data_IF_283054184505
#
_entry.id   IF_283054184505
#
_cell.length_a   1.000
_cell.length_b   1.000
_cell.length_c   1.000
_cell.angle_alpha   90.00
_cell.angle_beta   90.00
_cell.angle_gamma   90.00
#
_symmetry.space_group_name_H-M   'P 1'
#
loop_
_entity.id
_entity.type
_entity.pdbx_description
1 polymer ?
#
# COMPACT_ATOMS: atom_id res chain seq x y z
N UNK A 1 -12.47 -8.73 -9.23
CA UNK A 1 -11.95 -7.67 -9.95
C UNK A 1 -10.43 -8.90 -10.53
N UNK A 2 -9.96 -9.48 -9.88
CA UNK A 2 -8.67 -10.61 -9.69
C UNK A 2 -9.01 -11.78 -10.89
N UNK A 3 -10.19 -12.32 -10.53
CA UNK A 3 -10.50 -13.47 -11.61
C UNK A 3 -10.88 -13.01 -12.34
N UNK A 4 -11.49 -11.86 -12.99
CA UNK A 4 -11.26 -11.25 -14.44
C UNK A 4 -11.15 -10.63 -15.01
N UNK A 5 -9.42 -10.75 -14.48
CA UNK A 5 -8.15 -9.50 -14.51
C UNK A 5 -8.55 -8.49 -15.04
N UNK A 6 -9.71 -7.46 -14.47
CA UNK A 6 -9.77 -6.28 -14.35
C UNK A 6 -8.71 -5.73 -13.17
N UNK A 7 -8.28 -5.77 -12.50
CA UNK A 7 -7.41 -5.60 -11.47
C UNK A 7 -6.76 -4.32 -11.66
N UNK A 8 -5.82 -4.36 -12.53
CA UNK A 8 -4.97 -3.15 -12.93
C UNK A 8 -5.78 -1.94 -13.49
N UNK A 9 -7.20 -2.12 -14.16
CA UNK A 9 -7.85 -1.26 -14.28
C UNK A 9 -8.39 -0.37 -13.53
N UNK A 10 -8.15 -0.87 -12.52
CA UNK A 10 -8.62 0.49 -11.26
C UNK A 10 -7.54 0.31 -10.29
N UNK A 11 -6.11 -0.38 -9.84
CA UNK A 11 -5.16 0.25 -9.57
C UNK A 11 -4.26 1.21 -9.40
N UNK A 12 -3.94 1.83 -10.67
CA UNK A 12 -3.57 2.96 -10.80
C UNK A 12 -3.82 3.99 -9.91
N UNK A 13 -5.12 4.28 -10.17
CA UNK A 13 -6.00 5.52 -9.45
C UNK A 13 -6.39 5.40 -7.93
N UNK A 14 -6.29 3.77 -7.67
CA UNK A 14 -7.28 3.73 -6.48
C UNK A 14 -6.54 3.34 -5.37
N UNK A 15 -4.68 3.06 -5.75
CA UNK A 15 -3.81 3.05 -4.87
C UNK A 15 -3.29 4.09 -3.63
N UNK A 16 -3.11 3.77 -2.64
CA UNK A 16 -2.82 4.49 -1.37
C UNK A 16 -2.36 5.84 -2.09
N UNK A 17 -0.97 5.97 -2.45
CA UNK A 17 -0.22 7.44 -2.36
C UNK A 17 0.34 6.93 -4.41
N UNK A 18 -0.07 6.85 -5.23
CA UNK A 18 -0.01 6.55 -6.68
C UNK A 18 1.68 7.80 -6.91
N UNK A 19 2.39 7.16 -7.59
CA UNK A 19 3.33 8.39 -8.13
C UNK A 19 2.92 8.69 -9.73
N UNK A 20 3.36 10.13 -10.70
CA UNK A 20 3.17 10.73 -11.34
C UNK A 20 2.56 9.42 -12.94
N UNK A 21 3.71 8.50 -12.66
CA UNK A 21 3.67 7.47 -13.51
C UNK A 21 2.37 6.44 -13.76
N UNK A 22 1.62 6.32 -12.46
CA UNK A 22 0.41 5.82 -12.66
C UNK A 22 -0.85 6.39 -13.32
N UNK A 23 -0.64 7.69 -13.33
CA UNK A 23 -1.25 8.36 -14.17
C UNK A 23 -1.22 7.72 -15.68
N UNK A 24 -0.26 7.87 -16.54
CA UNK A 24 0.51 7.75 -17.59
C UNK A 24 -0.10 6.21 -18.16
N UNK A 25 0.57 5.18 -16.68
CA UNK A 25 -0.54 4.00 -16.85
C UNK A 25 -1.59 3.93 -16.96
N UNK A 26 -2.62 4.43 -16.22
CA UNK A 26 -4.08 4.50 -16.17
C UNK A 26 -4.77 4.98 -17.90
N UNK A 27 -3.70 5.16 -18.50
CA UNK A 27 -4.56 6.02 -20.21
C UNK A 27 -4.20 4.95 -21.04
N UNK A 28 -3.50 3.73 -20.88
CA UNK A 28 -3.16 2.80 -21.33
C UNK A 28 -4.38 1.81 -21.88
N UNK A 29 -5.07 1.00 -22.58
CA UNK A 29 -6.17 0.23 -23.29
C UNK A 29 -6.34 -0.59 -22.29
N UNK A 30 -7.86 -1.54 -22.03
CA UNK A 30 -8.11 -1.99 -21.58
C UNK A 30 -7.39 -3.66 -21.49
N UNK A 31 -7.23 -4.13 -22.55
CA UNK A 31 -6.09 -4.86 -23.10
C UNK A 31 -4.77 -5.35 -22.33
N UNK A 32 -4.13 -3.85 -21.96
CA UNK A 32 -3.11 -3.73 -21.42
C UNK A 32 -3.04 -4.24 -19.78
N UNK A 33 -4.12 -3.64 -19.15
CA UNK A 33 -4.12 -3.76 -18.14
C UNK A 33 -4.91 -5.14 -17.91
N UNK A 34 -5.26 -5.68 -18.53
CA UNK A 34 -6.03 -7.36 -18.62
C UNK A 34 -4.84 -8.10 -18.39
N UNK A 35 -3.85 -8.19 -19.49
CA UNK A 35 -2.38 -8.63 -19.75
C UNK A 35 -1.71 -8.11 -18.02
N UNK A 36 -1.51 -7.27 -17.94
CA UNK A 36 -0.64 -6.70 -16.88
C UNK A 36 -1.04 -7.61 -15.59
N UNK A 37 -2.62 -7.94 -15.31
CA UNK A 37 -3.09 -8.28 -14.79
C UNK A 37 -2.62 -9.78 -14.09
N UNK A 38 -3.00 -10.39 -15.33
CA UNK A 38 -2.49 -11.78 -15.48
C UNK A 38 -0.63 -12.01 -15.58
N UNK A 39 0.35 -10.95 -15.98
CA UNK A 39 1.42 -11.18 -15.59
C UNK A 39 1.78 -10.94 -13.74
N UNK A 40 1.34 -10.10 -13.32
CA UNK A 40 1.00 -10.05 -11.83
C UNK A 40 0.91 -11.16 -11.15
N UNK A 41 -0.23 -11.76 -11.60
CA UNK A 41 -0.44 -13.52 -10.90
C UNK A 41 0.31 -14.03 -10.84
N UNK A 42 0.81 -14.50 -12.37
CA UNK A 42 1.88 -15.45 -12.71
C UNK A 42 2.88 -15.26 -11.98
N UNK A 43 3.14 -13.99 -11.83
CA UNK A 43 4.60 -13.34 -11.21
C UNK A 43 4.32 -13.47 -9.57
N UNK A 44 3.49 -13.30 -9.24
CA UNK A 44 3.14 -13.53 -7.69
C UNK A 44 2.85 -14.56 -7.32
N UNK A 45 2.49 -15.91 -8.03
CA UNK A 45 2.28 -16.91 -7.61
C UNK A 45 3.02 -18.08 -8.30
N UNK A 46 3.24 -18.29 -9.61
CA UNK A 46 3.64 -18.81 -10.39
C UNK A 46 5.35 -18.94 -9.94
N UNK A 47 6.10 -17.65 -10.06
CA UNK A 47 7.34 -17.69 -9.97
C UNK A 47 7.70 -17.58 -8.90
N UNK A 48 7.55 -17.55 -7.90
CA UNK A 48 8.63 -17.86 -6.51
C UNK A 48 8.30 -18.99 -6.67
N UNK A 49 8.16 -20.12 -6.74
CA UNK A 49 8.46 -21.70 -7.08
C UNK A 49 9.47 -21.68 -8.05
N UNK A 50 10.08 -21.17 -8.68
CA UNK A 50 11.07 -20.98 -9.69
C UNK A 50 12.36 -20.15 -8.96
N UNK A 51 12.17 -20.29 -7.70
CA UNK A 51 13.45 -19.95 -6.82
C UNK A 51 14.10 -21.32 -6.32
N UNK A 52 13.22 -22.28 -6.29
CA UNK A 52 14.02 -24.12 -5.81
C UNK A 52 14.60 -24.52 -6.86
N UNK A 53 14.51 -23.59 -8.49
CA UNK A 53 15.05 -24.55 -9.41
C UNK A 53 16.28 -24.49 -9.85
N UNK A 54 16.84 -25.20 -10.71
CA UNK A 54 18.47 -25.02 -11.25
C UNK A 54 18.93 -23.32 -11.09
N UNK A 55 20.32 -23.18 -11.15
CA UNK A 55 20.92 -21.51 -11.57
C UNK A 55 20.06 -21.08 -12.36
N UNK A 56 20.17 -21.19 -13.61
CA UNK A 56 19.52 -20.30 -14.71
C UNK A 56 18.11 -19.63 -14.88
N UNK A 57 17.16 -21.24 -13.94
CA UNK A 57 15.66 -21.22 -13.71
C UNK A 57 15.55 -20.11 -12.62
N UNK A 58 16.42 -20.14 -11.77
CA UNK A 58 16.24 -19.63 -10.27
C UNK A 58 16.66 -17.88 -10.68
N UNK A 59 17.59 -17.50 -10.79
CA UNK A 59 18.53 -16.58 -11.52
C UNK A 59 17.26 -15.50 -12.20
N UNK A 60 16.16 -16.24 -13.45
CA UNK A 60 15.33 -15.30 -13.93
C UNK A 60 13.93 -15.63 -13.26
N UNK A 61 13.89 -16.42 -12.05
CA UNK A 61 12.71 -15.84 -11.44
C UNK A 61 12.84 -14.71 -10.74
N UNK A 62 14.31 -14.60 -10.09
CA UNK A 62 14.98 -13.58 -9.57
C UNK A 62 14.78 -11.87 -10.16
N UNK A 63 14.86 -12.18 -11.14
CA UNK A 63 14.71 -11.35 -12.52
C UNK A 63 13.45 -10.52 -12.65
N UNK A 64 12.10 -11.80 -12.39
CA UNK A 64 11.03 -11.20 -12.48
C UNK A 64 10.36 -10.93 -11.18
N UNK A 65 11.29 -11.30 -10.45
CA UNK A 65 10.08 -10.54 -8.99
C UNK A 65 10.89 -9.18 -9.20
N UNK A 66 12.18 -8.71 -9.20
CA UNK A 66 12.99 -7.78 -9.17
C UNK A 66 12.06 -6.70 -10.46
N UNK A 67 11.75 -7.16 -11.53
CA UNK A 67 11.48 -6.21 -12.40
C UNK A 67 9.58 -5.81 -12.04
N UNK A 68 9.25 -6.72 -11.02
CA UNK A 68 7.71 -6.30 -11.01
C UNK A 68 7.82 -5.48 -9.52
N UNK A 69 8.70 -5.88 -8.76
CA UNK A 69 8.82 -4.61 -7.44
C UNK A 69 9.49 -3.48 -8.16
N UNK A 70 10.24 -3.30 -9.10
CA UNK A 70 10.63 -1.96 -9.60
C UNK A 70 9.12 -1.70 -10.27
N UNK A 71 8.50 -1.86 -11.47
CA UNK A 71 7.30 -1.45 -11.92
C UNK A 71 6.62 -0.78 -10.65
N UNK A 72 6.13 -1.52 -9.89
CA UNK A 72 5.29 -1.17 -8.03
C UNK A 72 5.88 0.01 -8.14
N UNK A 73 7.21 0.30 -8.01
CA UNK A 73 7.79 1.16 -7.21
C UNK A 73 7.70 2.31 -7.96
N UNK A 74 7.78 2.06 -9.28
CA UNK A 74 7.85 3.71 -10.22
C UNK A 74 6.07 4.06 -10.30
N UNK A 75 5.14 3.13 -10.26
CA UNK A 75 3.93 3.61 -10.00
C UNK A 75 3.52 3.69 -8.82
N UNK A 76 3.87 3.05 -8.15
CA UNK A 76 3.20 3.28 -6.16
C UNK A 76 4.06 3.80 -5.59
N UNK A 77 3.59 4.47 -4.58
CA UNK A 77 4.51 4.45 -3.20
C UNK A 77 4.16 3.80 -1.75
N UNK A 78 4.88 2.76 -2.04
CA UNK A 78 4.82 1.51 -0.94
C UNK A 78 5.81 1.70 0.22
N UNK A 79 6.42 3.02 0.61
CA UNK A 79 7.06 3.13 1.69
C UNK A 79 8.44 2.03 1.22
N UNK A 80 9.04 1.49 2.18
CA UNK A 80 10.50 0.45 1.82
C UNK A 80 9.86 -0.76 1.33
N UNK A 81 8.75 -1.49 1.16
CA UNK A 81 8.69 -2.72 1.09
C UNK A 81 8.93 -3.47 -0.26
N UNK A 82 9.12 -2.40 -1.39
CA UNK A 82 9.31 -2.92 -2.70
C UNK A 82 11.12 -3.20 -2.63
N UNK A 83 11.65 -2.21 -1.77
CA UNK A 83 13.31 -2.23 -1.67
C UNK A 83 13.93 -3.42 -1.06
N UNK A 84 13.08 -3.70 0.37
CA UNK A 84 13.29 -4.90 1.22
C UNK A 84 13.06 -6.15 0.70
N UNK A 85 11.76 -6.24 -0.60
CA UNK A 85 11.81 -7.48 -1.26
C UNK A 85 12.67 -7.53 -2.51
N UNK A 86 12.99 -6.57 -3.21
CA UNK A 86 14.17 -6.08 -3.69
C UNK A 86 15.84 -6.74 -3.28
N UNK A 87 15.65 -6.00 -1.82
CA UNK A 87 17.11 -6.70 -1.73
C UNK A 87 17.44 -8.28 -1.11
N UNK A 88 16.27 -8.71 -0.54
CA UNK A 88 15.99 -10.33 -0.62
C UNK A 88 15.95 -10.94 -1.54
N UNK A 89 15.36 -10.63 -2.84
CA UNK A 89 15.56 -11.10 -4.60
C UNK A 89 17.35 -11.06 -4.25
N UNK A 90 18.17 -10.55 -4.16
CA UNK A 90 19.67 -10.34 -4.57
C UNK A 90 20.43 -11.95 -4.40
N UNK A 91 19.92 -12.19 -2.66
CA UNK A 91 20.25 -13.75 -2.49
C UNK A 91 20.11 -14.86 -3.68
N UNK A 92 19.13 -14.73 -4.34
CA UNK A 92 18.91 -15.49 -5.43
C UNK A 92 20.12 -15.70 -6.61
N UNK A 93 20.85 -14.26 -6.74
CA UNK A 93 21.58 -14.48 -7.78
C UNK A 93 23.22 -15.31 -6.81
N UNK A 94 24.16 -15.59 -8.02
CA UNK A 94 25.52 -15.97 -7.39
C UNK A 94 26.58 -14.72 -7.40
N UNK A 95 27.50 -14.88 -6.88
CA UNK A 95 28.84 -14.32 -6.72
C UNK A 95 29.27 -13.60 -8.34
N UNK A 96 28.98 -14.55 -9.29
CA UNK A 96 29.44 -14.88 -10.72
C UNK A 96 28.25 -13.47 -11.29
N UNK A 97 27.50 -13.76 -11.11
CA UNK A 97 26.25 -13.29 -11.64
C UNK A 97 25.92 -11.27 -11.13
N UNK A 98 26.97 -11.32 -9.31
CA UNK A 98 27.07 -10.21 -9.14
C UNK A 98 28.31 -9.35 -9.38
N UNK A 99 29.29 -10.45 -9.72
CA UNK A 99 30.54 -9.79 -9.92
C UNK A 99 31.06 -8.34 -10.56
N UNK A 100 29.96 -7.91 -11.61
CA UNK A 100 29.85 -6.52 -11.97
C UNK A 100 29.65 -5.27 -10.87
N UNK A 101 28.70 -5.44 -10.22
CA UNK A 101 28.23 -5.16 -8.91
C UNK A 101 29.52 -4.56 -7.79
N UNK A 102 30.74 -5.83 -7.91
CA UNK A 102 31.23 -5.85 -6.80
C UNK A 102 32.18 -3.84 -6.31
N UNK A 103 31.45 -4.34 -5.31
CA UNK A 103 32.56 -3.70 -3.69
C UNK A 103 33.66 -4.68 -4.02
N UNK A 104 35.05 -4.24 -3.58
CA UNK A 104 35.93 -5.59 -3.84
C UNK A 104 35.86 -5.59 -2.03
N UNK A 105 34.85 -6.13 -1.47
CA UNK A 105 34.65 -6.73 -0.25
C UNK A 105 35.19 -7.96 -0.21
N UNK A 106 36.81 -7.99 0.23
CA UNK A 106 37.35 -9.26 0.79
C UNK A 106 36.80 -10.19 1.92
N UNK A 107 35.52 -10.85 1.60
CA UNK A 107 35.03 -12.31 1.88
C UNK A 107 36.04 -13.15 2.86
N UNK A 108 36.33 -13.26 3.73
CA UNK A 108 36.75 -14.61 4.27
C UNK A 108 36.84 -16.12 3.58
N UNK A 109 37.47 -17.07 3.55
CA UNK A 109 37.83 -18.49 2.72
C UNK A 109 36.20 -18.56 3.24
N UNK A 110 35.39 -19.03 2.28
CA UNK A 110 34.10 -18.98 2.25
C UNK A 110 34.16 -21.04 2.67
N UNK A 111 33.57 -21.49 3.62
CA UNK A 111 33.29 -22.36 4.37
C UNK A 111 33.30 -23.02 3.19
N UNK A 112 33.60 -24.69 3.06
CA UNK A 112 33.58 -25.85 2.46
C UNK A 112 31.51 -26.10 2.85
N UNK A 113 31.09 -26.31 1.87
CA UNK A 113 29.95 -26.70 2.64
C UNK A 113 29.90 -27.94 3.14
N UNK A 114 29.52 -27.84 4.17
CA UNK A 114 29.15 -29.49 4.91
C UNK A 114 28.11 -30.24 4.79
N UNK A 115 27.82 -31.39 4.24
CA UNK A 115 26.59 -32.21 3.69
C UNK A 115 25.87 -32.14 5.26
N UNK A 116 24.60 -31.47 5.56
CA UNK A 116 24.00 -31.82 6.62
C UNK A 116 23.52 -32.67 7.12
N UNK A 117 23.52 -33.34 8.29
CA UNK A 117 23.47 -34.37 9.24
C UNK A 117 21.96 -35.15 9.27
N UNK A 118 21.71 -36.30 9.07
CA UNK A 118 20.15 -36.83 9.13
C UNK A 118 19.24 -36.02 9.71
N UNK A 119 19.73 -35.34 11.17
CA UNK A 119 18.89 -34.99 12.20
C UNK A 119 18.67 -33.68 11.55
N UNK A 120 19.19 -33.03 10.96
CA UNK A 120 18.81 -31.67 10.63
C UNK A 120 18.16 -31.39 9.29
N UNK A 121 18.17 -32.60 8.21
CA UNK A 121 17.35 -33.04 7.52
C UNK A 121 15.97 -33.23 8.01
N UNK A 122 16.09 -33.93 8.94
CA UNK A 122 14.36 -34.51 9.64
C UNK A 122 13.79 -33.42 10.08
N UNK A 123 14.77 -32.83 10.63
CA UNK A 123 14.22 -31.31 11.66
C UNK A 123 13.74 -30.38 10.28
N UNK A 124 14.65 -29.72 9.56
CA UNK A 124 14.46 -28.87 8.21
C UNK A 124 12.59 -29.67 7.30
N UNK A 125 13.00 -30.77 7.00
CA UNK A 125 11.40 -31.48 6.63
C UNK A 125 10.01 -31.28 7.53
N UNK A 126 10.42 -31.30 9.06
CA UNK A 126 9.42 -31.11 9.92
C UNK A 126 9.12 -29.96 9.71
N UNK A 127 9.93 -28.55 9.85
CA UNK A 127 9.60 -27.56 9.85
C UNK A 127 8.96 -26.76 8.19
N UNK A 128 9.44 -27.51 7.54
CA UNK A 128 8.99 -27.36 6.06
C UNK A 128 7.69 -28.10 5.94
N UNK A 129 7.29 -29.14 6.55
CA UNK A 129 5.79 -29.51 6.42
C UNK A 129 4.89 -28.81 7.17
N UNK A 130 5.42 -28.29 8.55
CA UNK A 130 4.80 -27.55 9.39
C UNK A 130 4.02 -26.29 8.56
N UNK A 131 5.29 -24.98 7.98
CA UNK A 131 4.98 -24.42 6.81
C UNK A 131 3.87 -23.96 5.86
N UNK A 132 4.32 -25.05 5.38
CA UNK A 132 3.18 -25.97 4.19
C UNK A 132 1.85 -26.20 4.54
N UNK A 133 1.37 -26.86 5.66
CA UNK A 133 0.20 -27.27 6.11
C UNK A 133 -0.40 -25.98 6.85
N UNK A 134 0.45 -24.97 7.71
CA UNK A 134 -0.41 -23.56 7.68
C UNK A 134 -0.19 -22.70 6.72
N UNK A 135 0.65 -22.60 5.72
CA UNK A 135 0.53 -22.08 4.48
C UNK A 135 -1.16 -22.35 3.81
N UNK A 136 -1.40 -23.36 3.22
CA UNK A 136 -2.50 -24.14 2.85
C UNK A 136 -3.63 -24.02 3.73
N UNK A 137 -3.51 -24.40 4.82
CA UNK A 137 -4.60 -23.58 5.44
C UNK A 137 -4.78 -22.02 5.77
N UNK A 138 -3.98 -21.21 5.28
CA UNK A 138 -4.45 -19.78 5.76
C UNK A 138 -5.05 -19.42 3.92
N UNK A 139 -4.48 -20.35 2.88
CA UNK A 139 -5.19 -20.16 1.34
C UNK A 139 -6.28 -20.71 1.11
N UNK A 140 -6.55 -21.80 1.35
CA UNK A 140 -8.29 -21.90 1.80
C UNK A 140 -8.80 -21.28 2.73
N UNK A 141 -8.89 -20.84 4.06
CA UNK A 141 -9.38 -19.87 4.51
C UNK A 141 -9.85 -18.50 3.66
N UNK A 142 -8.95 -18.12 2.93
CA UNK A 142 -8.77 -17.13 1.78
C UNK A 142 -9.79 -17.28 0.38
N UNK A 143 -9.73 -18.66 -0.05
CA UNK A 143 -10.12 -18.65 -1.39
C UNK A 143 -11.67 -19.59 -0.95
N UNK A 144 -11.48 -20.54 -0.21
CA UNK A 144 -12.97 -21.27 0.58
C UNK A 144 -13.87 -20.11 1.26
N UNK A 145 -12.94 -19.21 2.21
CA UNK A 145 -13.80 -18.92 3.48
C UNK A 145 -13.87 -20.30 4.66
N UNK A 146 -13.02 -21.16 4.20
CA UNK A 146 -13.08 -22.45 4.79
C UNK A 146 -11.87 -23.45 4.45
N UNK A 147 -11.34 -23.96 6.10
CA UNK A 147 -10.43 -24.75 6.41
C UNK A 147 -11.13 -25.88 7.63
N UNK A 148 -10.41 -27.21 7.40
CA UNK A 148 -10.66 -27.86 8.50
C UNK A 148 -10.59 -27.65 10.35
N UNK A 149 -11.01 -27.61 11.15
CA UNK A 149 -10.74 -27.29 12.59
C UNK A 149 -9.52 -27.55 12.91
N UNK A 150 -8.44 -28.58 12.90
CA UNK A 150 -7.75 -29.19 13.55
C UNK A 150 -6.50 -28.07 12.67
N UNK A 151 -6.92 -27.83 11.61
CA UNK A 151 -5.63 -27.31 10.72
C UNK A 151 -6.09 -25.08 11.47
N UNK A 152 -7.25 -25.21 11.02
CA UNK A 152 -7.87 -23.88 11.63
C UNK A 152 -7.05 -23.34 13.39
N UNK A 153 -6.83 -24.15 14.01
CA UNK A 153 -6.72 -24.23 15.79
C UNK A 153 -5.20 -24.25 15.77
N UNK A 154 -4.65 -25.09 14.80
CA UNK A 154 -3.22 -24.83 14.41
C UNK A 154 -2.77 -23.34 14.36
N UNK A 155 -3.09 -22.88 12.89
CA UNK A 155 -2.99 -22.02 12.29
C UNK A 155 -3.39 -20.24 13.46
N UNK A 156 -4.48 -20.84 14.39
CA UNK A 156 -4.21 -19.85 15.36
C UNK A 156 -3.69 -19.82 16.80
N UNK A 157 -2.76 -20.99 16.75
CA UNK A 157 -1.72 -21.24 17.67
C UNK A 157 -0.66 -20.43 17.06
N UNK A 158 -0.14 -20.75 15.80
CA UNK A 158 0.82 -20.10 15.12
C UNK A 158 0.75 -18.72 14.55
N UNK A 159 -0.38 -18.01 15.21
CA UNK A 159 -0.57 -16.73 14.39
C UNK A 159 0.65 -15.67 14.90
N UNK A 160 0.63 -15.66 16.54
CA UNK A 160 1.31 -14.71 16.98
C UNK A 160 2.79 -14.54 16.26
N UNK A 161 3.53 -15.82 16.26
CA UNK A 161 4.70 -15.79 15.68
C UNK A 161 5.28 -14.72 14.45
N UNK A 162 3.79 -14.60 13.67
CA UNK A 162 3.83 -13.57 12.45
C UNK A 162 5.01 -14.56 11.14
N UNK A 163 4.89 -15.67 11.27
CA UNK A 163 5.76 -16.37 10.29
C UNK A 163 4.96 -17.00 9.05
N UNK A 164 4.04 -17.48 9.38
CA UNK A 164 2.54 -17.87 8.51
C UNK A 164 1.10 -17.18 8.26
N UNK A 165 0.99 -16.00 8.03
CA UNK A 165 -0.31 -15.25 7.83
C UNK A 165 -0.64 -14.41 6.80
N UNK A 166 -2.01 -14.39 6.96
CA UNK A 166 -2.47 -13.52 5.48
C UNK A 166 -1.39 -12.11 5.77
N UNK A 167 -0.98 -11.47 4.66
CA UNK A 167 -0.25 -10.76 4.44
C UNK A 167 -0.83 -9.40 3.22
N UNK A 168 -1.66 -9.64 2.44
CA UNK A 168 -2.44 -9.80 1.65
C UNK A 168 -2.71 -7.86 1.54
N UNK A 169 -1.72 -6.63 1.38
CA UNK A 169 -2.29 -5.38 1.59
C UNK A 169 -3.21 -4.92 0.49
N UNK A 170 -3.02 -5.61 -0.99
CA UNK A 170 -4.54 -5.58 -1.66
C UNK A 170 -5.40 -6.43 -2.48
N UNK A 171 -5.60 -8.23 -1.60
CA UNK A 171 -6.22 -9.03 -1.67
C UNK A 171 -7.59 -9.14 -2.40
N UNK A 172 -7.82 -8.14 -2.03
CA UNK A 172 -9.39 -7.24 -2.41
C UNK A 172 -9.26 -5.80 -3.22
N UNK A 173 -9.26 -5.88 -4.40
CA UNK A 173 -9.04 -4.48 -5.17
C UNK A 173 -10.54 -4.05 -5.12
N UNK A 174 -9.82 -2.30 -4.50
CA UNK A 174 -10.32 -1.17 -4.33
C UNK A 174 -10.93 -0.78 -6.01
N UNK A 175 -12.15 -0.90 -5.87
CA UNK A 175 -12.85 -0.16 -7.30
C UNK A 175 -13.11 1.36 -7.21
N UNK A 176 -13.08 2.34 -6.72
CA UNK A 176 -13.23 3.37 -5.66
C UNK A 176 -12.01 4.08 -5.18
N UNK A 177 -12.13 5.41 -5.69
CA UNK A 177 -11.31 6.43 -4.62
C UNK A 177 -12.10 7.23 -3.96
N UNK A 178 -12.13 6.98 -3.09
CA UNK A 178 -13.12 8.00 -1.77
C UNK A 178 -11.87 8.92 -1.10
N UNK A 179 -11.69 10.28 -1.17
CA UNK A 179 -11.19 10.60 -0.75
C UNK A 179 -11.10 11.75 0.06
N UNK A 180 -10.93 11.89 1.24
CA UNK A 180 -11.58 12.84 2.82
C UNK A 180 -10.90 14.35 2.43
N UNK A 181 -11.63 15.18 2.06
CA UNK A 181 -11.17 16.48 2.01
C UNK A 181 -11.34 17.02 3.66
N UNK A 182 -10.41 17.93 4.42
CA UNK A 182 -10.78 18.13 5.59
C UNK A 182 -10.69 20.04 5.72
N UNK A 183 -11.56 20.39 6.54
CA UNK A 183 -12.14 21.79 6.21
C UNK A 183 -12.11 22.00 7.17
N UNK A 184 -11.63 23.51 7.41
CA UNK A 184 -11.96 24.48 8.76
C UNK A 184 -12.60 25.99 8.32
N UNK A 185 -13.69 25.88 9.46
CA UNK A 185 -14.28 27.33 8.96
C UNK A 185 -14.45 28.24 10.75
N UNK A 186 -14.37 29.43 10.39
CA UNK A 186 -14.64 30.26 11.39
C UNK A 186 -16.55 30.77 11.56
N UNK A 187 -17.41 30.23 10.50
CA UNK A 187 -18.20 31.04 10.84
C UNK A 187 -19.75 30.14 10.45
N UNK A 188 -19.18 28.88 10.26
CA UNK A 188 -19.95 27.14 9.68
C UNK A 188 -20.47 27.58 8.43
N UNK A 189 -19.85 28.77 7.45
CA UNK A 189 -20.72 29.22 6.50
C UNK A 189 -19.40 28.96 5.01
N UNK A 190 -18.33 29.46 5.73
CA UNK A 190 -17.13 29.85 4.56
C UNK A 190 -15.99 28.59 5.06
N UNK A 191 -15.62 27.36 3.84
CA UNK A 191 -14.60 26.35 4.52
C UNK A 191 -14.19 26.28 3.40
N UNK A 192 -12.69 26.40 4.53
CA UNK A 192 -11.32 26.00 3.49
C UNK A 192 -10.92 24.95 4.01
N UNK A 193 -10.19 24.26 3.07
CA UNK A 193 -9.67 22.75 2.82
C UNK A 193 -8.38 23.19 3.57
N UNK A 194 -7.50 21.97 4.17
CA UNK A 194 -6.30 22.00 4.69
C UNK A 194 -5.35 20.80 3.82
N UNK A 195 -4.83 21.46 2.91
CA UNK A 195 -3.72 20.52 1.91
C UNK A 195 -2.68 19.92 2.62
N UNK A 196 -3.09 18.30 2.04
CA UNK A 196 -2.19 17.32 2.49
C UNK A 196 -0.72 17.34 1.49
N UNK A 197 0.19 17.11 2.27
CA UNK A 197 2.01 17.09 0.95
C UNK A 197 1.91 15.92 0.18
N UNK A 198 1.23 15.10 0.08
CA UNK A 198 1.28 13.76 -0.32
C UNK A 198 -0.02 13.08 -1.28
N UNK A 199 -0.66 13.21 -0.69
CA UNK A 199 -2.12 12.66 -0.81
C UNK A 199 -2.93 13.70 -2.00
N UNK A 200 -3.81 13.03 -2.93
CA UNK A 200 -4.52 13.39 -3.50
C UNK A 200 -5.52 14.87 -3.08
N UNK A 201 -5.31 15.97 -3.36
CA UNK A 201 -6.04 16.62 -3.05
C UNK A 201 -6.48 17.93 -4.20
N UNK A 202 -5.28 19.60 -4.21
CA UNK A 202 -5.27 20.10 -5.48
C UNK A 202 -5.59 18.75 -6.87
N UNK A 203 -6.60 19.24 -7.79
CA UNK A 203 -7.03 18.24 -8.98
C UNK A 203 -5.64 19.35 -10.29
N UNK A 204 -4.96 20.01 -9.36
CA UNK A 204 -3.93 20.60 -10.75
C UNK A 204 -2.49 19.99 -10.25
N UNK A 205 -2.83 19.43 -9.27
CA UNK A 205 -0.89 18.96 -8.86
C UNK A 205 -1.07 17.53 -9.11
N UNK A 206 0.06 17.16 -9.74
CA UNK A 206 0.45 15.83 -10.59
C UNK A 206 0.70 14.79 -9.05
N UNK A 207 0.77 13.65 -8.74
CA UNK A 207 0.75 12.53 -7.52
C UNK A 207 2.56 13.11 -7.92
N UNK A 208 3.06 12.67 -6.41
CA UNK A 208 4.30 12.91 -6.17
C UNK A 208 4.81 11.43 -6.21
N UNK A 209 6.43 11.76 -6.21
CA UNK A 209 7.43 10.79 -5.80
C UNK A 209 7.83 10.50 -4.18
N UNK A 210 7.77 9.97 -3.60
CA UNK A 210 7.77 9.91 -1.99
C UNK A 210 8.50 8.78 -1.48
N UNK A 211 9.03 7.63 -2.46
CA UNK A 211 10.06 7.24 -1.84
C UNK A 211 11.61 7.87 -1.74
N UNK A 212 12.01 7.40 -0.27
CA UNK A 212 11.88 6.07 0.38
C UNK A 212 11.20 6.90 1.92
N UNK A 213 10.58 7.68 2.06
CA UNK A 213 9.72 8.98 2.56
C UNK A 213 8.38 7.59 2.73
N UNK A 214 7.76 7.53 4.47
CA UNK A 214 6.56 7.40 4.37
C UNK A 214 5.88 8.11 5.22
N UNK A 215 4.89 9.03 4.65
CA UNK A 215 3.75 10.09 5.04
C UNK A 215 2.48 9.05 5.63
N UNK A 216 2.70 8.98 6.82
CA UNK A 216 1.96 7.96 7.47
C UNK A 216 0.74 8.61 7.96
N UNK A 217 0.67 10.00 7.48
CA UNK A 217 -0.85 10.45 7.80
C UNK A 217 -1.55 10.46 6.80
N UNK A 218 -1.03 10.71 5.65
CA UNK A 218 -1.21 11.22 3.91
C UNK A 218 -2.29 9.64 3.67
N UNK A 219 -1.03 8.70 4.06
CA UNK A 219 -1.63 7.10 3.97
C UNK A 219 -2.56 6.50 4.77
N UNK A 220 -2.56 7.06 6.05
CA UNK A 220 -3.99 6.48 6.54
C UNK A 220 -5.44 7.09 6.45
N UNK A 221 -4.79 8.45 5.75
CA UNK A 221 -6.63 9.12 5.13
C UNK A 221 -6.70 8.01 3.92
N UNK A 222 -6.16 7.36 3.55
CA UNK A 222 -6.54 6.45 2.29
C UNK A 222 -7.42 5.09 3.41
N UNK A 223 -7.20 4.79 4.11
CA UNK A 223 -7.70 3.65 5.29
C UNK A 223 -8.79 4.33 5.30
N UNK A 224 -8.81 5.67 6.20
CA UNK A 224 -9.93 6.51 6.75
C UNK A 224 -11.42 6.73 5.63
N UNK A 225 -10.56 6.83 4.52
CA UNK A 225 -12.07 6.91 3.38
C UNK A 225 -12.68 5.67 3.16
N UNK A 226 -12.44 4.71 3.11
CA UNK A 226 -12.84 3.12 3.32
C UNK A 226 -13.72 2.81 4.31
N UNK A 227 -13.82 3.69 5.28
CA UNK A 227 -14.74 3.55 6.91
C UNK A 227 -15.51 4.89 6.72
N UNK A 228 -15.66 5.09 7.90
CA UNK A 228 -16.36 6.27 9.00
C UNK A 228 -15.45 6.85 9.71
N UNK A 229 -15.44 8.21 10.36
CA UNK A 229 -14.56 8.86 11.16
C UNK A 229 -14.96 8.09 12.74
N UNK A 230 -16.38 7.42 13.19
CA UNK A 230 -16.19 6.82 14.46
C UNK A 230 -15.39 5.39 14.21
N UNK A 231 -14.90 4.26 13.66
CA UNK A 231 -14.28 4.02 13.21
C UNK A 231 -12.62 4.01 13.04
N UNK A 232 -12.59 5.41 13.03
CA UNK A 232 -10.81 6.03 13.10
C UNK A 232 -10.86 7.35 14.13
N UNK A 233 -10.74 6.53 15.30
CA UNK A 233 -10.32 7.94 16.71
C UNK A 233 -9.55 8.42 16.20
N UNK A 234 -8.46 7.92 15.82
CA UNK A 234 -7.19 8.73 15.22
C UNK A 234 -7.44 10.34 14.54
N UNK A 235 -8.29 10.07 13.31
CA UNK A 235 -8.93 11.14 12.77
C UNK A 235 -9.49 11.97 13.36
N UNK A 236 -10.70 11.45 14.83
CA UNK A 236 -11.33 12.35 15.56
C UNK A 236 -10.02 13.44 16.10
N UNK A 237 -9.23 12.41 16.68
CA UNK A 237 -8.01 13.23 17.37
C UNK A 237 -7.18 14.33 16.75
N UNK A 238 -6.98 13.93 15.70
CA UNK A 238 -6.13 14.77 14.41
C UNK A 238 -7.18 16.27 13.91
N UNK A 239 -8.35 16.27 13.58
CA UNK A 239 -9.49 17.17 13.85
C UNK A 239 -9.82 17.87 15.18
N UNK A 240 -9.63 17.39 16.62
CA UNK A 240 -9.12 18.13 17.59
C UNK A 240 -7.84 18.73 17.82
N UNK A 241 -6.86 18.31 17.19
CA UNK A 241 -5.46 19.21 17.11
C UNK A 241 -5.55 20.07 16.14
N UNK A 242 -6.37 20.00 15.08
CA UNK A 242 -5.90 21.35 14.12
C UNK A 242 -7.20 22.20 14.55
N UNK A 243 -8.39 22.20 15.65
CA UNK A 243 -8.79 23.15 16.22
C UNK A 243 -8.35 23.86 17.46
N UNK A 244 -7.56 23.09 17.75
CA UNK A 244 -6.48 23.71 18.82
C UNK A 244 -5.34 24.00 18.69
N UNK A 245 -4.98 24.49 17.08
CA UNK A 245 -4.05 25.00 16.25
C UNK A 245 -2.82 24.19 16.34
N UNK A 246 -2.27 23.13 16.67
CA UNK A 246 -0.85 22.36 16.98
C UNK A 246 -0.27 22.34 15.87
N UNK A 247 0.90 22.52 16.77
CA UNK A 247 2.30 22.99 15.61
C UNK A 247 2.71 21.71 14.67
N UNK A 248 3.18 20.45 15.68
CA UNK A 248 3.49 19.27 15.63
C UNK A 248 2.47 18.47 14.16
N UNK A 249 0.88 18.80 14.71
CA UNK A 249 0.10 18.54 13.28
C UNK A 249 -0.14 19.29 12.03
N UNK A 250 -0.20 20.56 12.85
CA UNK A 250 0.14 21.83 11.53
C UNK A 250 1.07 21.50 10.58
N UNK A 251 2.51 20.98 11.47
CA UNK A 251 3.93 20.60 10.44
C UNK A 251 3.75 19.62 9.34
N UNK A 252 2.28 18.77 9.53
CA UNK A 252 2.31 17.25 8.77
C UNK A 252 1.39 17.88 7.57
N UNK A 253 0.85 19.06 8.03
CA UNK A 253 0.37 19.44 6.47
C UNK A 253 1.11 20.26 5.18
N UNK A 254 0.25 20.12 3.88
CA UNK A 254 1.33 21.14 3.30
C UNK A 254 0.68 22.79 3.10
N UNK A 255 -0.33 22.71 3.91
CA UNK A 255 -0.83 24.34 3.58
C UNK A 255 -1.85 24.42 4.86
N UNK A 256 -1.77 25.01 5.50
CA UNK A 256 -2.76 25.87 6.54
C UNK A 256 -3.30 26.98 6.12
N UNK A 257 -5.05 27.00 6.12
CA UNK A 257 -5.59 27.89 5.60
C UNK A 257 -5.89 28.92 6.77
N UNK A 258 -5.20 28.71 7.83
CA UNK A 258 -5.71 29.57 9.11
C UNK A 258 -4.19 29.54 9.65
N UNK A 259 -3.37 30.70 9.20
CA UNK A 259 -1.87 30.66 9.92
C UNK A 259 -2.12 31.60 11.57
N UNK A 260 -3.38 32.23 11.31
CA UNK A 260 -2.89 33.53 12.40
C UNK A 260 -3.88 32.98 14.10
N UNK A 261 -4.93 32.32 13.43
CA UNK A 261 -5.54 31.39 14.56
C UNK A 261 -6.39 30.41 14.08
N UNK A 262 -6.78 29.25 15.20
CA UNK A 262 -7.01 27.69 14.82
C UNK A 262 -8.74 28.55 14.24
N UNK A 263 -9.40 27.32 13.10
CA UNK A 263 -10.57 27.19 13.18
C UNK A 263 -11.64 27.22 14.12
N UNK A 264 -13.17 27.37 14.67
CA UNK A 264 -14.02 27.36 15.16
C UNK A 264 -14.77 26.50 15.33
N UNK A 265 -14.33 25.60 13.85
CA UNK A 265 -15.08 24.37 13.38
C UNK A 265 -14.49 23.57 12.04
N UNK A 266 -14.54 22.23 12.31
CA UNK A 266 -13.79 21.47 11.74
C UNK A 266 -14.99 20.30 10.66
N UNK A 267 -14.84 20.46 9.64
CA UNK A 267 -15.35 19.06 9.16
C UNK A 267 -14.61 18.31 8.06
N UNK A 268 -15.01 16.99 7.41
CA UNK A 268 -14.56 16.61 6.43
C UNK A 268 -15.37 16.20 5.64
N UNK A 269 -14.98 15.96 4.29
CA UNK A 269 -16.44 15.87 3.03
C UNK A 269 -15.56 14.53 2.01
N UNK A 270 -16.28 14.02 1.52
CA UNK A 270 -15.48 12.97 0.92
C UNK A 270 -16.30 13.33 -0.76
N UNK A 271 -15.04 13.46 -2.01
CA UNK A 271 -15.23 12.98 -2.77
C UNK A 271 -14.85 11.36 -3.81
N UNK A 272 -15.19 11.42 -4.82
CA UNK A 272 -15.04 10.30 -5.27
C UNK A 272 -13.58 11.38 -6.23
N UNK A 273 -12.19 10.51 -6.06
CA UNK A 273 -11.29 10.82 -7.25
C UNK A 273 -11.03 10.17 -8.49
N UNK A 274 -11.08 10.70 -9.59
CA UNK A 274 -10.56 9.80 -10.34
C UNK A 274 -9.58 10.40 -11.58
N UNK A 275 -8.36 10.02 -11.77
CA UNK A 275 -7.78 10.49 -13.04
C UNK A 275 -8.14 10.92 -14.00
N UNK A 276 -7.89 11.95 -14.38
CA UNK A 276 -7.80 12.66 -15.69
C UNK A 276 -7.86 11.68 -16.80
N UNK A 277 -8.59 11.72 -18.22
CA UNK A 277 -7.73 11.34 -19.53
C UNK A 277 -7.05 12.40 -20.14
N UNK A 278 -6.98 11.48 -21.52
CA UNK A 278 -5.70 12.69 -22.07
C UNK A 278 -6.45 13.88 -22.80
N UNK A 279 -7.23 13.84 -23.17
CA UNK A 279 -8.54 15.12 -23.49
C UNK A 279 -8.75 16.19 -22.11
N UNK A 280 -9.51 15.58 -21.03
CA UNK A 280 -9.51 16.63 -20.36
C UNK A 280 -8.22 17.02 -19.47
N UNK A 281 -7.48 16.61 -19.29
CA UNK A 281 -6.05 16.84 -19.28
C UNK A 281 -5.72 18.31 -20.09
N UNK A 282 -5.95 17.77 -21.29
CA UNK A 282 -5.54 18.67 -22.55
C UNK A 282 -6.15 20.20 -22.52
N UNK A 283 -7.22 20.02 -21.68
CA UNK A 283 -8.25 20.90 -21.93
C UNK A 283 -8.60 21.80 -20.68
N UNK A 284 -8.01 21.25 -19.35
CA UNK A 284 -8.21 21.36 -18.38
C UNK A 284 -7.02 21.60 -17.65
N UNK A 285 -5.63 21.44 -18.06
CA UNK A 285 -4.61 20.95 -16.99
C UNK A 285 -4.51 20.16 -15.78
N UNK A 286 -6.05 19.80 -15.39
CA UNK A 286 -6.02 19.27 -14.46
C UNK A 286 -5.52 17.21 -14.61
N UNK A 287 -4.86 16.80 -13.46
CA UNK A 287 -4.30 15.70 -13.06
C UNK A 287 -5.78 14.89 -12.59
N UNK A 288 -6.67 15.65 -11.51
CA UNK A 288 -7.65 14.56 -10.98
C UNK A 288 -9.28 15.59 -11.53
N UNK A 289 -9.86 14.74 -11.31
CA UNK A 289 -11.38 14.97 -11.38
C UNK A 289 -11.82 14.16 -10.26
N UNK A 290 -13.04 15.33 -9.73
CA UNK A 290 -13.66 14.82 -8.19
C UNK A 290 -14.77 14.77 -8.18
N UNK A 291 -15.75 13.98 -7.95
CA UNK A 291 -17.13 14.11 -8.16
C UNK A 291 -17.12 14.14 -6.17
N UNK A 292 -18.80 15.27 -5.84
CA UNK A 292 -18.68 14.73 -3.81
C UNK A 292 -19.69 14.09 -3.84
N UNK A 293 -19.47 13.07 -2.81
CA UNK A 293 -19.66 11.60 -2.58
C UNK A 293 -20.71 11.91 -0.84
N UNK A 294 -20.47 12.84 -0.05
CA UNK A 294 -20.78 13.35 0.95
C UNK A 294 -20.33 13.98 1.97
N UNK A 295 -20.89 13.44 3.35
CA UNK A 295 -19.75 14.06 4.62
C UNK A 295 -19.52 13.39 5.23
N UNK A 296 -17.94 12.98 5.29
CA UNK A 296 -17.17 12.26 6.35
C UNK A 296 -17.49 11.86 7.87
N UNK A 297 -17.63 13.89 8.13
CA UNK A 297 -17.64 14.34 9.29
C UNK A 297 -18.11 15.36 9.41
N UNK A 298 -18.78 15.24 9.98
CA UNK A 298 -19.68 16.62 10.20
C UNK A 298 -19.27 17.98 10.73
N UNK A 299 -19.92 19.18 10.57
CA UNK A 299 -19.19 20.51 11.35
C UNK A 299 -19.15 20.23 13.33
N UNK A 300 -18.06 19.92 13.46
CA UNK A 300 -17.64 19.83 14.59
C UNK A 300 -16.96 21.14 15.59
N UNK A 301 -17.40 21.53 16.31
CA UNK A 301 -16.36 22.77 17.08
C UNK A 301 -15.69 22.08 18.15
N UNK A 302 -14.55 22.49 18.82
CA UNK A 302 -13.65 21.35 20.01
C UNK A 302 -14.11 21.00 21.30
N UNK A 303 -15.36 21.37 21.75
CA UNK A 303 -16.23 20.40 22.99
C UNK A 303 -16.70 19.46 22.11
N UNK A 304 -17.83 19.27 21.11
CA UNK A 304 -18.35 18.61 20.54
C UNK A 304 -17.37 17.44 20.06
N UNK A 305 -16.39 17.67 19.52
CA UNK A 305 -15.30 16.44 19.01
C UNK A 305 -14.50 15.71 20.12
N UNK A 306 -14.02 16.23 21.00
CA UNK A 306 -13.76 16.17 22.55
C UNK A 306 -14.80 14.69 22.91
N UNK A 307 -16.03 14.99 22.71
CA UNK A 307 -16.55 14.07 23.20
C UNK A 307 -17.28 13.48 22.31
N UNK A 308 -16.68 13.33 21.33
CA UNK A 308 -16.75 11.92 20.20
C UNK A 308 -15.58 11.22 20.15
N UNK A 309 -14.29 11.61 21.08
CA UNK A 309 -13.25 10.56 21.57
C UNK A 309 -13.45 9.67 22.45
N UNK A 310 -14.53 9.92 23.51
CA UNK A 310 -14.91 9.10 24.33
C UNK A 310 -15.80 7.88 24.24
N UNK A 311 -16.42 7.83 23.31
CA UNK A 311 -17.91 6.72 22.64
C UNK A 311 -16.85 6.16 21.80
#
# INVERSE_FOLDING_TARGET
SWRNLSALGFHYYTQPLPTVFAWYMEQLPQWFHRASTLVVLVTEIGVPFLIFMPRRIRMFGAACLLALQLLILITGNYTFFNILTMALCLFLFDDRALAWLAVKVRWGRAMSPQRPARGERAVAGALAALVLTLGITRMSQSLSGDAPEPLRSLARIASPFQIVNSYGLFAVMTTSRPEIIVEGSNDDETWLAYEFRYKPGDLYVAPRWVAPHQPRLDWQMWFAALSNYRANLWFVAFAARLLEGSPPVLGLLEKNPFPDRPPRYVRAVVFEYKFTDWPERRKTGAWWKREPKGTYLPPMGLRALSRAKTR
#
